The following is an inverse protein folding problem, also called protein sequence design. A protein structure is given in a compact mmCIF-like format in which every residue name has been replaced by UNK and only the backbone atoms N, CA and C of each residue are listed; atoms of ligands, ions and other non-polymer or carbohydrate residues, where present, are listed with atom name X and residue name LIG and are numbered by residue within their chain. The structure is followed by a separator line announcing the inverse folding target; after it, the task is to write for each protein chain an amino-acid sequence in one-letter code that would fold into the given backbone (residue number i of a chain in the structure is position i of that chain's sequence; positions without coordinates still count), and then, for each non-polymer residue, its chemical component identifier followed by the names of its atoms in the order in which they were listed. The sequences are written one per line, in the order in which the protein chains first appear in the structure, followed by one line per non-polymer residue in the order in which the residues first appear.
data_IF_772290635015
#
_entry.id   IF_772290635015
#
_cell.length_a   1.000
_cell.length_b   1.000
_cell.length_c   1.000
_cell.angle_alpha   90.00
_cell.angle_beta   90.00
_cell.angle_gamma   90.00
#
_symmetry.space_group_name_H-M   'P 1'
#
loop_
_entity.id
_entity.type
_entity.pdbx_description
1 polymer ?
#
# COMPACT_ATOMS: atom_id res chain seq x y z
N UNK A 1 3.02 -9.81 -11.05
CA UNK A 1 2.91 -9.24 -12.35
C UNK A 1 2.92 -8.54 -12.72
N UNK A 2 3.47 -6.96 -13.35
CA UNK A 2 2.42 -5.76 -13.86
C UNK A 2 1.46 -5.95 -14.48
N UNK A 3 1.42 -7.29 -15.48
CA UNK A 3 0.88 -7.52 -16.64
C UNK A 3 -0.97 -7.95 -15.72
N UNK A 4 -0.71 -8.69 -14.82
CA UNK A 4 -1.92 -8.96 -13.28
C UNK A 4 -2.37 -7.90 -13.05
N UNK A 5 -1.79 -7.01 -12.97
CA UNK A 5 -2.27 -5.39 -12.34
C UNK A 5 -3.29 -4.82 -13.85
N UNK A 6 -2.27 -4.68 -14.92
CA UNK A 6 -2.99 -4.51 -16.13
C UNK A 6 -4.59 -5.26 -16.60
N UNK A 7 -4.52 -6.12 -16.30
CA UNK A 7 -5.64 -7.25 -16.32
C UNK A 7 -6.73 -7.01 -15.74
N UNK A 8 -6.29 -6.67 -14.45
CA UNK A 8 -7.35 -6.69 -12.95
C UNK A 8 -7.99 -5.40 -13.61
N UNK A 9 -7.09 -4.28 -13.73
CA UNK A 9 -7.30 -2.37 -13.94
C UNK A 9 -8.77 -2.42 -14.93
N UNK A 10 -7.97 -3.45 -16.19
CA UNK A 10 -9.52 -3.70 -17.44
C UNK A 10 -10.33 -3.78 -16.71
N UNK A 11 -10.65 -4.90 -16.07
CA UNK A 11 -11.82 -5.74 -15.80
C UNK A 11 -12.48 -5.01 -14.53
N UNK A 12 -11.67 -4.52 -14.02
CA UNK A 12 -12.70 -3.34 -12.17
C UNK A 12 -13.01 -1.86 -13.24
N UNK A 13 -12.74 -1.32 -14.15
CA UNK A 13 -12.90 -0.39 -14.80
C UNK A 13 -14.14 -0.28 -14.81
N UNK A 14 -14.90 -1.23 -15.07
CA UNK A 14 -16.24 -1.76 -15.25
C UNK A 14 -17.29 -1.98 -14.51
N UNK A 15 -17.09 -1.18 -13.81
CA UNK A 15 -18.17 -1.53 -11.75
C UNK A 15 -17.54 -0.29 -11.07
N UNK A 16 -18.90 0.48 -11.74
CA UNK A 16 -18.36 1.83 -10.77
C UNK A 16 -18.49 2.00 -9.30
N UNK A 17 -19.76 1.04 -8.81
CA UNK A 17 -20.16 0.98 -7.22
C UNK A 17 -19.45 -0.30 -6.42
N UNK A 18 -18.47 -0.80 -6.85
CA UNK A 18 -18.01 -1.90 -6.26
C UNK A 18 -16.80 -0.87 -5.26
N UNK A 19 -16.89 -1.51 -3.96
CA UNK A 19 -16.46 -1.14 -2.93
C UNK A 19 -14.65 -1.93 -3.37
N UNK A 20 -14.11 -1.12 -4.07
CA UNK A 20 -12.72 -1.83 -4.23
C UNK A 20 -11.11 -1.81 -3.80
N UNK A 21 -10.16 -2.58 -3.15
CA UNK A 21 -9.41 -2.72 -2.86
C UNK A 21 -8.29 -3.63 -3.09
N UNK A 22 -7.20 -2.67 -3.67
CA UNK A 22 -5.82 -3.39 -4.52
C UNK A 22 -4.90 -3.71 -3.70
N UNK A 23 -4.82 -5.31 -2.98
CA UNK A 23 -3.98 -5.84 -2.23
C UNK A 23 -3.08 -5.59 -2.18
N UNK A 24 -1.93 -5.49 -1.40
CA UNK A 24 -0.38 -5.42 -1.61
C UNK A 24 0.07 -4.35 -2.62
N UNK A 25 -0.78 -3.23 -2.61
CA UNK A 25 -0.17 -2.25 -3.51
C UNK A 25 0.21 -2.87 -5.47
N UNK A 26 -0.79 -3.83 -5.69
CA UNK A 26 -0.48 -4.70 -6.46
C UNK A 26 1.14 -5.65 -7.12
N UNK A 27 1.71 -5.79 -5.91
CA UNK A 27 2.62 -6.83 -5.36
C UNK A 27 3.97 -6.64 -6.55
N UNK A 28 4.29 -5.30 -6.28
CA UNK A 28 5.51 -5.08 -7.01
C UNK A 28 6.74 -5.49 -6.90
N UNK A 29 7.88 -5.92 -7.38
CA UNK A 29 8.86 -6.72 -7.15
C UNK A 29 9.94 -5.70 -6.63
N UNK A 30 9.90 -5.50 -5.11
CA UNK A 30 10.66 -5.18 -4.51
C UNK A 30 12.38 -5.64 -4.17
N UNK A 31 12.42 -6.98 -4.50
CA UNK A 31 14.12 -7.25 -4.30
C UNK A 31 15.06 -6.90 -5.50
N UNK A 32 14.28 -6.85 -6.79
CA UNK A 32 14.88 -6.30 -8.42
C UNK A 32 14.94 -4.45 -8.27
N UNK A 33 14.74 -4.25 -7.36
CA UNK A 33 14.26 -2.73 -7.46
C UNK A 33 13.77 -2.69 -9.38
N UNK A 34 12.74 -2.51 -9.43
CA UNK A 34 11.68 -2.72 -10.64
C UNK A 34 10.91 -1.59 -10.15
N UNK A 35 10.86 -0.62 -10.58
CA UNK A 35 9.83 0.36 -10.17
C UNK A 35 8.56 0.95 -11.07
N UNK A 36 9.23 1.46 -11.86
CA UNK A 36 8.57 2.30 -13.49
C UNK A 36 7.85 1.64 -14.05
N UNK A 37 7.73 0.46 -14.57
CA UNK A 37 6.64 0.09 -15.26
C UNK A 37 5.24 -0.65 -14.06
N UNK A 38 5.53 -1.00 -12.92
CA UNK A 38 4.72 -0.85 -11.82
C UNK A 38 4.03 0.48 -11.55
N UNK A 39 4.96 1.26 -10.74
CA UNK A 39 4.54 2.82 -11.15
C UNK A 39 3.46 3.28 -11.99
N UNK A 40 4.13 2.79 -13.60
CA UNK A 40 2.68 3.46 -14.80
C UNK A 40 1.30 2.92 -14.40
N UNK A 41 1.69 1.55 -14.48
CA UNK A 41 0.21 0.81 -14.21
C UNK A 41 -0.54 0.95 -12.97
N UNK A 42 0.24 1.23 -11.95
CA UNK A 42 -0.46 1.57 -10.39
C UNK A 42 -1.25 3.10 -10.46
N UNK A 43 -0.65 4.24 -11.65
CA UNK A 43 -1.46 5.34 -11.66
C UNK A 43 -1.99 4.85 -12.76
N UNK A 44 -2.41 4.09 -13.52
CA UNK A 44 -3.85 4.10 -14.62
C UNK A 44 -4.56 3.28 -13.55
N UNK A 45 -3.99 1.72 -12.38
CA UNK A 45 -4.96 1.87 -11.34
C UNK A 45 -5.94 2.70 -10.44
N UNK A 46 -5.25 4.07 -10.17
CA UNK A 46 -5.98 4.39 -9.45
C UNK A 46 -6.65 5.82 -10.06
N UNK A 47 -6.27 5.80 -11.23
CA UNK A 47 -6.82 6.94 -12.43
C UNK A 47 -8.48 6.03 -12.54
N UNK A 48 -8.14 4.66 -13.70
CA UNK A 48 -9.05 4.59 -13.92
C UNK A 48 -10.13 3.67 -12.88
N UNK A 49 -10.12 3.48 -11.76
CA UNK A 49 -10.91 3.04 -10.69
C UNK A 49 -11.27 4.13 -9.20
N UNK A 50 -12.49 3.56 -8.03
CA UNK A 50 -11.97 4.27 -7.25
C UNK A 50 -11.53 3.15 -6.04
N UNK A 51 -10.36 2.61 -6.60
CA UNK A 51 -10.09 1.46 -5.47
C UNK A 51 -9.35 2.19 -4.55
N UNK A 52 -9.15 1.94 -3.03
CA UNK A 52 -7.99 1.77 -1.80
C UNK A 52 -7.13 0.99 -2.13
N UNK A 53 -5.92 1.20 -1.45
CA UNK A 53 -4.59 0.26 -1.56
C UNK A 53 -4.29 -0.39 -0.13
N UNK A 54 -3.44 -1.49 -0.27
CA UNK A 54 -2.92 -1.74 0.72
C UNK A 54 -1.73 -1.55 0.75
N UNK A 55 -1.00 -0.56 1.55
CA UNK A 55 0.24 -0.63 2.04
C UNK A 55 0.96 -1.85 2.64
N UNK A 56 1.21 -2.50 1.84
CA UNK A 56 1.69 -4.13 2.41
C UNK A 56 2.25 -5.31 1.72
N UNK A 57 2.98 -5.81 2.38
CA UNK A 57 3.34 -7.58 0.63
C UNK A 57 4.66 -6.71 0.48
N UNK A 58 5.16 -5.14 0.77
CA UNK A 58 6.62 -5.11 0.45
C UNK A 58 7.71 -5.67 1.08
N UNK A 59 7.86 -5.97 2.62
CA UNK A 59 9.17 -6.62 3.55
C UNK A 59 9.23 -7.73 2.50
N UNK A 60 8.31 -8.71 2.64
CA UNK A 60 8.28 -9.89 2.32
C UNK A 60 8.98 -10.08 0.87
N UNK A 61 8.83 -9.45 0.46
CA UNK A 61 9.03 -9.16 -1.23
C UNK A 61 10.54 -8.53 -2.06
N UNK A 62 10.84 -7.57 -0.49
CA UNK A 62 12.32 -7.22 -0.45
C UNK A 62 13.64 -8.20 -0.08
N UNK A 63 12.76 -9.57 0.36
CA UNK A 63 13.53 -10.02 1.20
C UNK A 63 14.24 -9.62 2.69
N UNK A 64 14.80 -11.11 3.30
CA UNK A 64 15.73 -10.90 4.39
C UNK A 64 16.19 -9.53 4.85
N UNK A 65 17.18 -8.96 4.33
CA UNK A 65 17.75 -7.96 4.32
C UNK A 65 18.06 -6.47 3.45
N UNK A 66 16.01 -6.20 3.40
CA UNK A 66 15.69 -4.79 3.15
C UNK A 66 15.56 -3.75 4.54
N UNK A 67 16.05 -2.81 3.59
CA UNK A 67 15.98 -1.42 4.22
C UNK A 67 14.88 -0.76 4.55
N UNK A 68 14.87 0.49 4.88
CA UNK A 68 13.86 1.66 5.24
C UNK A 68 14.15 2.22 3.15
N UNK A 69 15.83 1.39 3.08
CA UNK A 69 16.00 3.03 1.76
C UNK A 69 15.17 2.04 0.64
N UNK A 70 15.06 0.40 0.75
CA UNK A 70 14.56 -0.40 -0.19
C UNK A 70 13.12 -0.31 -0.07
N UNK A 71 12.55 0.01 0.74
CA UNK A 71 10.88 -0.10 0.75
C UNK A 71 10.62 1.50 0.55
N UNK A 72 11.42 2.07 1.00
CA UNK A 72 10.91 4.10 1.39
C UNK A 72 9.90 4.28 -0.35
N UNK A 73 10.87 4.34 -1.65
CA UNK A 73 10.53 4.29 -2.77
C UNK A 73 9.12 3.96 -3.16
N UNK A 74 8.70 2.55 -2.91
CA UNK A 74 7.37 1.75 -3.30
C UNK A 74 6.38 2.98 -2.33
N UNK A 75 6.60 2.98 -0.74
CA UNK A 75 5.28 3.61 -0.42
C UNK A 75 5.57 5.07 -0.75
N UNK A 76 6.44 5.63 -1.04
CA UNK A 76 6.39 7.30 -1.88
C UNK A 76 5.27 7.37 -3.01
N UNK A 77 5.52 5.77 -3.90
CA UNK A 77 4.92 6.11 -4.91
C UNK A 77 3.39 5.55 -4.58
N UNK A 78 2.80 4.69 -4.04
CA UNK A 78 1.52 4.99 -3.44
C UNK A 78 1.16 5.56 -2.64
N UNK A 79 1.35 6.51 -2.22
CA UNK A 79 0.65 7.66 -1.32
C UNK A 79 1.02 8.80 -2.45
N UNK A 80 1.76 8.73 -3.53
CA UNK A 80 1.76 9.70 -4.50
C UNK A 80 0.81 9.47 -5.17
N UNK A 81 0.77 8.03 -5.82
CA UNK A 81 -0.75 7.93 -7.19
C UNK A 81 -1.77 7.41 -6.38
N UNK A 82 -2.18 7.14 -5.19
CA UNK A 82 -3.29 7.01 -4.47
C UNK A 82 -4.09 7.97 -4.27
N UNK A 83 -3.05 9.35 -3.21
CA UNK A 83 -3.32 10.27 -2.14
C UNK A 83 -3.59 9.16 -0.81
N UNK A 84 -3.04 9.92 0.24
CA UNK A 84 -3.35 9.86 1.66
C UNK A 84 -4.77 9.14 1.58
N UNK A 85 -5.56 9.86 1.75
CA UNK A 85 -7.11 9.31 1.87
C UNK A 85 -7.19 7.69 1.27
N UNK A 86 -6.97 7.29 0.23
CA UNK A 86 -6.80 6.07 -0.66
C UNK A 86 -6.01 4.67 -0.01
N UNK A 87 -5.00 5.50 0.84
CA UNK A 87 -3.89 3.82 0.98
C UNK A 87 -4.84 3.50 2.91
N UNK A 88 -4.07 2.41 3.24
CA UNK A 88 -4.64 1.57 4.03
C UNK A 88 -2.58 0.92 4.63
N UNK A 89 -2.70 0.90 5.55
CA UNK A 89 -2.00 -0.11 5.88
C UNK A 89 -2.13 -1.04 5.97
N UNK A 90 -0.83 -2.40 6.17
CA UNK A 90 -1.53 -3.48 6.49
C UNK A 90 -0.22 -4.48 6.72
N UNK A 91 0.02 -5.47 8.06
CA UNK A 91 1.20 -6.10 8.09
C UNK A 91 1.20 -7.41 6.85
N UNK A 92 0.12 -8.09 6.13
CA UNK A 92 0.46 -9.22 5.70
C UNK A 92 0.92 -10.19 6.50
N UNK A 93 0.89 -10.01 7.68
CA UNK A 93 0.84 -11.23 8.74
C UNK A 93 0.45 -12.38 8.81
N UNK A 94 0.43 -14.07 8.86
CA UNK A 94 1.55 -14.28 9.12
C UNK A 94 2.90 -14.07 7.87
N UNK A 95 2.50 -13.89 6.88
CA UNK A 95 3.65 -13.94 5.76
C UNK A 95 4.61 -13.08 5.70
N UNK A 96 4.51 -12.26 6.53
CA UNK A 96 5.27 -10.78 6.57
C UNK A 96 6.79 -11.31 7.67
N UNK A 97 6.52 -12.47 8.26
CA UNK A 97 7.90 -12.72 9.25
C UNK A 97 8.59 -13.70 8.64
N UNK A 98 8.35 -14.12 7.52
CA UNK A 98 9.70 -14.76 6.79
C UNK A 98 10.94 -13.50 6.69
N UNK A 99 10.64 -12.08 6.48
CA UNK A 99 11.15 -11.26 6.52
C UNK A 99 11.60 -9.90 7.38
N UNK A 100 10.70 -10.17 8.54
CA UNK A 100 10.25 -9.06 9.40
C UNK A 100 9.50 -9.56 10.16
N UNK A 101 9.98 -8.37 11.48
CA UNK A 101 8.70 -8.51 12.62
C UNK A 101 7.92 -7.60 12.77
N UNK A 102 6.34 -7.52 13.26
CA UNK A 102 5.58 -6.66 13.79
C UNK A 102 6.04 -5.29 13.66
N UNK A 103 6.55 -5.27 14.64
CA UNK A 103 7.16 -3.94 15.20
C UNK A 103 8.23 -3.06 14.09
N UNK A 104 9.29 -4.32 13.77
CA UNK A 104 10.33 -3.34 12.75
C UNK A 104 8.82 -2.91 11.59
N UNK A 105 8.33 -3.53 11.13
CA UNK A 105 7.79 -3.35 9.70
C UNK A 105 6.92 -1.64 10.48
N UNK A 106 6.19 -2.26 11.13
CA UNK A 106 5.16 -0.90 11.89
C UNK A 106 6.24 0.38 11.62
N UNK A 107 7.13 0.57 12.80
CA UNK A 107 8.02 1.11 13.23
C UNK A 107 9.49 2.08 11.91
N UNK A 108 9.08 1.24 11.07
CA UNK A 108 10.13 1.53 9.16
C UNK A 108 9.06 2.20 8.49
N UNK A 109 7.81 1.62 8.70
CA UNK A 109 6.51 2.52 7.90
C UNK A 109 5.65 4.17 8.47
N UNK A 110 6.10 4.20 9.74
CA UNK A 110 5.87 5.33 10.89
C UNK A 110 6.79 6.55 10.20
N UNK A 111 8.33 5.85 10.24
CA UNK A 111 9.39 6.57 10.00
C UNK A 111 9.23 7.07 8.62
N UNK A 112 9.05 6.34 7.64
CA UNK A 112 8.87 6.83 5.93
C UNK A 112 7.98 8.34 6.24
N UNK A 113 6.64 8.07 6.77
CA UNK A 113 5.49 8.80 6.94
C UNK A 113 5.93 9.97 7.51
N UNK A 114 6.65 10.01 8.21
CA UNK A 114 7.00 11.29 8.90
C UNK A 114 7.65 11.92 8.27
N UNK A 115 9.30 10.98 7.70
CA UNK A 115 9.89 11.68 6.58
C UNK A 115 9.52 12.42 5.46
N UNK A 116 8.28 11.93 5.33
CA UNK A 116 7.79 12.67 4.23
C UNK A 116 7.18 13.83 4.47
N UNK A 117 6.95 14.69 6.21
CA UNK A 117 6.47 15.51 6.59
C UNK A 117 5.07 15.32 6.49
N UNK A 118 3.93 14.31 6.57
CA UNK A 118 3.05 13.94 6.79
C UNK A 118 2.11 14.49 7.91
N UNK A 119 1.46 15.19 8.38
CA UNK A 119 0.67 15.35 9.21
C UNK A 119 0.38 14.27 10.44
N UNK A 120 -0.06 14.23 11.95
CA UNK A 120 -0.20 13.24 12.31
C UNK A 120 -1.70 12.55 11.91
N UNK A 121 -2.61 13.40 12.14
CA UNK A 121 -3.81 13.04 11.36
C UNK A 121 -3.78 12.15 9.92
N UNK A 122 -3.16 12.18 8.84
CA UNK A 122 -2.94 11.66 7.73
C UNK A 122 -2.23 10.55 8.23
N UNK A 123 -1.10 10.30 8.77
CA UNK A 123 -0.52 8.96 9.46
C UNK A 123 -1.64 7.90 10.28
N UNK A 124 -2.33 8.55 10.93
CA UNK A 124 -3.35 8.07 11.30
C UNK A 124 -4.45 7.24 10.72
N UNK A 125 -4.99 8.16 9.89
CA UNK A 125 -5.56 7.68 8.92
C UNK A 125 -5.04 6.35 7.77
N UNK A 126 -3.42 6.64 7.07
CA UNK A 126 -3.25 5.89 6.76
C UNK A 126 -2.82 4.35 7.62
N UNK A 127 -2.68 4.99 8.74
CA UNK A 127 -2.56 3.58 9.77
C UNK A 127 -3.82 2.75 9.87
N UNK A 128 -4.90 3.40 10.06
CA UNK A 128 -6.06 2.99 10.75
C UNK A 128 -7.19 3.29 9.97
N UNK A 129 -7.55 4.43 9.87
CA UNK A 129 -8.81 4.88 9.98
C UNK A 129 -9.73 5.13 8.83
N UNK A 130 -8.91 4.57 7.80
CA UNK A 130 -9.34 4.85 6.07
C UNK A 130 -9.11 3.09 6.35
N UNK A 131 -8.37 2.29 6.36
CA UNK A 131 -9.50 1.12 6.55
C UNK A 131 -10.68 0.67 7.53
N UNK A 132 -10.91 1.30 8.77
CA UNK A 132 -11.76 1.35 9.27
C UNK A 132 -13.35 1.78 8.91
N UNK A 133 -13.19 3.49 7.97
CA UNK A 133 -13.72 3.76 7.37
C UNK A 133 -14.94 3.63 5.89
N UNK A 134 -13.55 2.28 5.40
CA UNK A 134 -13.66 1.70 4.24
C UNK A 134 -14.93 0.34 4.53
N UNK A 135 -13.86 -0.54 5.62
CA UNK A 135 -14.79 -1.63 5.74
C UNK A 135 -16.04 -1.19 7.08
N UNK A 136 -16.64 -0.10 7.40
CA UNK A 136 -17.21 0.18 7.59
C UNK A 136 -17.38 -0.56 9.24
N UNK A 137 -16.11 -0.50 9.72
CA UNK A 137 -16.09 -1.16 11.20
C UNK A 137 -15.91 -0.15 12.06
N UNK A 138 -16.92 0.52 12.47
CA UNK A 138 -17.72 1.69 13.55
C UNK A 138 -16.36 1.84 14.77
N UNK A 139 -16.44 2.45 15.27
CA UNK A 139 -15.58 3.17 16.12
C UNK A 139 -15.75 2.31 17.29
N UNK A 140 -14.80 1.00 17.04
CA UNK A 140 -14.51 0.31 18.02
C UNK A 140 -13.02 0.21 18.98
N UNK A 141 -13.09 2.14 18.80
CA UNK A 141 -11.67 2.17 19.38
C UNK A 141 -11.87 3.76 19.95
N UNK A 142 -13.39 3.38 20.33
CA UNK A 142 -13.80 4.98 21.51
C UNK A 142 -13.31 4.07 23.10
#
# INVERSE_FOLDING_TARGET
PVENLSNARKFFRKFDGLKLVLNHAGRPAVMTGELKDWKNELILFAKETNAMVKCSGLVERAGVEWTKETIRPYVETIIEVFGSERVMFGTNWPVMTISSTYDLWVNTLNEILTDLKLSQEIIDNIMGRNASNHYGIGSVLE
#
